data_IF_697974688971
#
_entry.id   IF_697974688971
#
_cell.length_a   1.000
_cell.length_b   1.000
_cell.length_c   1.000
_cell.angle_alpha   90.00
_cell.angle_beta   90.00
_cell.angle_gamma   90.00
#
_symmetry.space_group_name_H-M   'P 1'
#
loop_
_entity.id
_entity.type
_entity.pdbx_description
1 polymer ?
#
# COMPACT_ATOMS: atom_id res chain seq x y z
N UNK A 1 22.48 5.42 3.66
CA UNK A 1 21.87 5.85 3.66
C UNK A 1 20.75 5.08 3.39
N UNK A 2 19.66 5.37 3.41
CA UNK A 2 18.80 4.73 3.08
C UNK A 2 17.61 5.38 2.36
N UNK A 3 17.06 5.11 1.19
CA UNK A 3 16.44 5.41 0.62
C UNK A 3 15.11 4.89 1.10
N UNK A 4 13.94 5.76 1.13
CA UNK A 4 12.44 5.41 0.78
C UNK A 4 12.30 5.18 0.11
N UNK A 5 11.82 3.98 -0.85
CA UNK A 5 11.59 3.80 -2.30
C UNK A 5 10.05 3.39 -1.56
N UNK A 6 9.58 3.76 -2.59
CA UNK A 6 7.98 3.32 -2.47
C UNK A 6 7.54 2.69 -3.40
N UNK A 7 7.49 1.23 -3.57
CA UNK A 7 6.85 0.45 -4.27
C UNK A 7 5.89 -0.16 -4.27
N UNK A 8 4.73 0.40 -4.36
CA UNK A 8 3.26 -0.80 -4.30
C UNK A 8 3.24 -1.40 -4.67
N UNK A 9 3.55 -2.28 -5.44
CA UNK A 9 3.38 -3.70 -5.87
C UNK A 9 3.90 -4.97 -4.45
N UNK A 10 5.31 -4.51 -4.22
CA UNK A 10 5.51 -4.89 -3.06
C UNK A 10 4.94 -4.76 -1.64
N UNK A 11 4.50 -3.85 -1.61
CA UNK A 11 3.30 -3.39 -0.26
C UNK A 11 2.60 -4.14 -0.28
N UNK A 12 1.69 -3.96 -1.69
CA UNK A 12 0.44 -4.88 -1.89
C UNK A 12 1.43 -7.15 -1.65
N UNK A 13 2.29 -6.88 -1.88
CA UNK A 13 2.55 -8.09 -1.89
C UNK A 13 2.82 -8.84 -0.60
N UNK A 14 3.28 -8.17 0.14
CA UNK A 14 3.58 -7.86 1.78
C UNK A 14 2.55 -8.37 2.49
N UNK A 15 1.55 -7.03 1.75
CA UNK A 15 0.20 -7.48 3.12
C UNK A 15 -0.36 -8.26 2.34
N UNK A 16 -0.62 -9.31 1.63
CA UNK A 16 -1.38 -10.03 1.39
C UNK A 16 -0.38 -11.38 1.92
N UNK A 17 0.63 -11.63 1.98
CA UNK A 17 1.06 -12.60 2.75
C UNK A 17 1.09 -12.72 4.59
N UNK A 18 1.25 -11.46 4.47
CA UNK A 18 0.82 -10.80 6.00
C UNK A 18 -0.53 -11.75 6.69
N UNK A 19 -1.50 -11.31 5.74
CA UNK A 19 -3.22 -11.88 6.07
C UNK A 19 -3.34 -13.20 5.37
N UNK A 20 -2.17 -14.30 5.34
CA UNK A 20 -2.24 -15.27 5.06
C UNK A 20 -2.92 -15.69 3.71
N UNK A 21 -3.31 -14.52 2.90
CA UNK A 21 -3.88 -14.48 1.65
C UNK A 21 -3.51 -15.38 0.33
N UNK A 22 -4.25 -15.90 -0.76
CA UNK A 22 -3.39 -16.53 -2.02
C UNK A 22 -3.53 -15.39 -3.12
N UNK A 23 -2.93 -15.24 -4.15
CA UNK A 23 -3.08 -14.42 -5.43
C UNK A 23 -4.33 -14.55 -5.80
N UNK A 24 -4.89 -16.42 -5.73
CA UNK A 24 -6.09 -16.68 -6.34
C UNK A 24 -6.73 -15.87 -5.59
N UNK A 25 -7.00 -15.96 -4.24
CA UNK A 25 -8.04 -15.18 -3.75
C UNK A 25 -7.95 -13.61 -4.17
N UNK A 26 -6.96 -13.13 -4.47
CA UNK A 26 -7.34 -12.30 -4.34
C UNK A 26 -7.83 -11.47 -6.16
N UNK A 27 -6.95 -12.12 -6.78
CA UNK A 27 -7.74 -12.36 -8.26
C UNK A 27 -9.42 -12.36 -8.39
N UNK A 28 -9.79 -13.47 -7.68
CA UNK A 28 -11.36 -13.49 -7.88
C UNK A 28 -11.90 -12.26 -7.23
N UNK A 29 -11.34 -11.58 -5.86
CA UNK A 29 -11.72 -10.82 -5.18
C UNK A 29 -11.75 -9.34 -5.59
N UNK A 30 -11.13 -9.19 -6.71
CA UNK A 30 -10.97 -7.93 -7.62
C UNK A 30 -11.21 -8.45 -8.75
N UNK A 31 -11.79 -9.44 -9.33
CA UNK A 31 -12.01 -9.89 -10.74
C UNK A 31 -10.69 -9.98 -12.00
N UNK A 32 -9.64 -10.06 -11.35
CA UNK A 32 -8.86 -9.85 -12.04
C UNK A 32 -7.56 -10.85 -12.19
N UNK A 33 -7.22 -10.92 -13.41
CA UNK A 33 -6.63 -12.23 -13.83
C UNK A 33 -5.28 -12.54 -12.95
N UNK A 34 -5.03 -13.66 -12.48
CA UNK A 34 -3.94 -13.67 -11.46
C UNK A 34 -2.45 -13.61 -12.03
N UNK A 35 -2.62 -13.30 -13.65
CA UNK A 35 -0.99 -12.79 -14.37
C UNK A 35 -0.99 -11.67 -14.11
N UNK A 36 -1.84 -10.85 -13.85
CA UNK A 36 -2.15 -9.65 -13.42
C UNK A 36 -2.08 -9.13 -12.12
N UNK A 37 -2.16 -9.61 -10.91
CA UNK A 37 -1.73 -9.84 -10.22
C UNK A 37 -0.41 -9.73 -9.79
N UNK A 38 0.26 -10.85 -10.27
CA UNK A 38 1.90 -10.92 -10.32
C UNK A 38 2.47 -9.90 -11.03
N UNK A 39 2.24 -9.38 -11.92
CA UNK A 39 2.09 -8.24 -12.81
C UNK A 39 2.24 -6.96 -11.88
N UNK A 40 1.03 -6.65 -11.07
CA UNK A 40 0.82 -5.78 -9.90
C UNK A 40 2.20 -5.56 -9.37
N UNK A 41 2.78 -6.95 -8.41
CA UNK A 41 3.62 -6.80 -7.97
C UNK A 41 4.82 -6.52 -8.19
N UNK A 42 4.86 -6.60 -9.20
CA UNK A 42 6.54 -5.75 -10.10
C UNK A 42 6.50 -4.76 -9.80
N UNK A 43 5.18 -3.64 -10.00
CA UNK A 43 5.33 -2.29 -10.08
C UNK A 43 5.43 -1.18 -8.63
N UNK A 44 6.68 -0.39 -9.56
CA UNK A 44 6.48 0.70 -8.05
C UNK A 44 5.39 1.27 -7.94
N UNK A 45 4.28 1.65 -9.53
CA UNK A 45 3.40 2.12 -9.38
C UNK A 45 2.22 1.59 -9.63
N UNK A 46 0.51 1.71 -9.37
CA UNK A 46 -0.37 1.25 -9.89
C UNK A 46 -1.69 2.40 -10.00
N UNK A 47 -2.69 2.44 -10.69
CA UNK A 47 -3.74 2.95 -10.79
C UNK A 47 -4.40 3.50 -9.18
N UNK A 48 -4.49 4.18 -9.21
CA UNK A 48 -5.24 4.98 -7.80
C UNK A 48 -6.32 4.31 -7.67
N UNK A 49 -7.47 3.99 -8.50
CA UNK A 49 -8.41 3.37 -8.71
C UNK A 49 -8.39 1.56 -8.10
N UNK A 50 -7.41 1.00 -8.43
CA UNK A 50 -7.01 -0.17 -8.44
C UNK A 50 -6.38 -0.09 -6.79
N UNK A 51 -5.29 1.01 -6.49
CA UNK A 51 -4.86 0.87 -5.39
C UNK A 51 -6.11 0.93 -4.43
N UNK A 52 -6.79 2.01 -4.64
CA UNK A 52 -8.18 1.70 -3.26
C UNK A 52 -9.30 0.88 -3.34
N UNK A 53 -9.33 -0.12 -4.33
CA UNK A 53 -9.67 -1.43 -4.57
C UNK A 53 -9.06 -2.30 -3.74
N UNK A 54 -7.89 -2.80 -3.90
CA UNK A 54 -7.42 -3.52 -3.26
C UNK A 54 -7.41 -2.85 -1.55
N UNK A 55 -7.30 -1.73 -1.51
CA UNK A 55 -6.94 -1.17 -0.44
C UNK A 55 -8.33 -2.19 0.68
N UNK A 56 -9.31 -1.67 -0.10
CA UNK A 56 -10.25 -2.24 0.99
C UNK A 56 -10.47 -3.13 0.76
N UNK A 57 -10.55 -4.22 0.13
CA UNK A 57 -10.66 -5.35 -0.13
C UNK A 57 -9.55 -6.34 0.94
N UNK A 58 -8.76 -5.61 1.32
CA UNK A 58 -7.72 -6.35 1.95
C UNK A 58 -7.59 -5.36 3.31
N UNK A 59 -8.88 -4.58 3.33
CA UNK A 59 -8.75 -3.96 4.31
C UNK A 59 -7.54 -2.91 5.06
N UNK A 60 -6.69 -3.10 4.13
CA UNK A 60 -5.78 -2.08 4.49
C UNK A 60 -5.54 -0.71 3.92
N UNK A 61 -4.83 0.09 4.83
CA UNK A 61 -4.94 1.22 4.12
C UNK A 61 -3.25 1.73 3.52
N UNK A 62 -2.78 1.62 2.48
CA UNK A 62 -1.73 1.38 1.35
C UNK A 62 -1.28 3.29 1.41
N UNK A 63 -2.24 3.94 1.71
CA UNK A 63 -2.01 5.61 1.58
C UNK A 63 -1.62 6.10 2.69
N UNK A 64 -2.11 5.27 3.81
CA UNK A 64 -1.29 6.11 4.84
C UNK A 64 -0.42 5.10 4.83
N UNK A 65 0.25 3.76 4.41
CA UNK A 65 1.31 3.56 4.92
C UNK A 65 2.54 4.55 3.78
N UNK A 66 1.86 4.75 2.08
CA UNK A 66 2.42 5.63 1.65
C UNK A 66 3.21 6.79 1.85
N UNK A 67 1.93 7.82 2.50
CA UNK A 67 2.40 8.73 3.64
C UNK A 67 3.02 8.69 4.72
N UNK A 68 3.48 7.64 5.34
CA UNK A 68 4.17 7.30 6.12
C UNK A 68 5.47 7.46 5.88
N UNK A 69 5.75 6.65 4.82
CA UNK A 69 7.10 6.34 3.65
C UNK A 69 7.10 7.93 3.49
N UNK A 70 7.30 8.49 3.13
CA UNK A 70 7.06 9.96 2.55
C UNK A 70 7.67 10.89 3.59
N UNK A 71 7.01 10.93 4.40
CA UNK A 71 7.40 12.09 5.57
C UNK A 71 7.94 11.30 6.96
N UNK A 72 8.48 10.17 6.44
CA UNK A 72 9.29 9.62 7.90
C UNK A 72 10.09 10.38 8.21
N UNK A 73 11.14 10.89 7.80
CA UNK A 73 12.18 11.93 8.35
C UNK A 73 11.72 13.18 9.01
N UNK A 74 10.61 13.89 8.89
CA UNK A 74 9.77 14.60 9.23
C UNK A 74 9.16 14.57 10.67
N UNK A 75 8.57 12.93 10.09
CA UNK A 75 7.87 12.46 11.82
C UNK A 75 8.18 12.38 13.04
N UNK A 76 9.58 13.02 12.83
CA UNK A 76 10.06 13.26 14.33
C UNK A 76 9.89 14.70 15.20
N UNK A 77 9.74 15.34 14.11
CA UNK A 77 9.54 16.85 14.80
C UNK A 77 8.24 17.30 14.13
N UNK A 78 7.71 16.47 13.08
CA UNK A 78 5.68 17.23 13.19
C UNK A 78 5.44 16.91 14.32
N UNK A 79 5.87 15.91 14.87
CA UNK A 79 4.82 15.76 16.01
C UNK A 79 3.71 16.58 16.26
N UNK A 80 3.90 16.95 16.09
CA UNK A 80 3.19 18.03 15.86
C UNK A 80 2.40 18.63 15.81
N UNK A 81 2.00 17.97 15.52
CA UNK A 81 1.16 18.71 14.75
C UNK A 81 0.58 18.45 15.02
N UNK A 82 0.25 18.62 15.07
CA UNK A 82 -1.00 18.86 14.67
C UNK A 82 -1.42 18.85 14.79
N UNK A 83 -1.80 19.28 15.01
CA UNK A 83 -2.18 19.57 14.68
C UNK A 83 -3.22 19.66 14.70
N UNK A 84 -3.70 19.80 15.32
CA UNK A 84 -4.08 19.94 15.25
C UNK A 84 -4.69 20.14 14.72
N UNK A 85 -4.95 19.62 15.24
CA UNK A 85 -5.46 20.14 14.80
C UNK A 85 -5.93 19.75 14.66
N UNK A 86 -5.99 19.72 14.56
CA UNK A 86 -6.38 20.06 14.75
C UNK A 86 -6.70 19.75 14.27
N UNK A 87 -7.19 19.22 14.56
CA UNK A 87 -7.40 19.46 14.35
C UNK A 87 -7.93 19.75 14.31
#
# INVERSE_FOLDING_TARGET
>A
MERRTIHIGNMIKHELRSQGRSVVWLSRTICHERSGIYKIFERDNIDIKLLVRISQVLDHDFFEDISKRMIKNDSKKSTKTIPNNQQ
#
